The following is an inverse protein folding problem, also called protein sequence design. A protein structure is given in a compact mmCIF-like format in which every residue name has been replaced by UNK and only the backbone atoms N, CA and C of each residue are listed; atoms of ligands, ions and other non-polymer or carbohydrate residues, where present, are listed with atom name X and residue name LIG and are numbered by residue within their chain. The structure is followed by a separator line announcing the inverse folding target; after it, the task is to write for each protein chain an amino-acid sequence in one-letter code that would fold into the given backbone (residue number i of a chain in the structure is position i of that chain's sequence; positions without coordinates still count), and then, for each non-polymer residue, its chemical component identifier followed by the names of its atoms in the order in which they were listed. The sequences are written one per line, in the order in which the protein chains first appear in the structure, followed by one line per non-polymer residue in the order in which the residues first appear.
data_IF_905434103368
#
_entry.id   IF_905434103368
#
_cell.length_a   1.000
_cell.length_b   1.000
_cell.length_c   1.000
_cell.angle_alpha   90.00
_cell.angle_beta   90.00
_cell.angle_gamma   90.00
#
_symmetry.space_group_name_H-M   'P 1'
#
loop_
_entity.id
_entity.type
_entity.pdbx_description
1 polymer ?
#
# COMPACT_ATOMS: atom_id res chain seq x y z
N UNK A 1 -12.80 -26.77 32.16
CA UNK A 1 -12.74 -27.54 33.61
C UNK A 1 -13.16 -29.25 33.24
N UNK A 2 -12.56 -30.07 33.83
CA UNK A 2 -12.91 -31.44 33.85
C UNK A 2 -13.64 -31.58 34.84
N UNK A 3 -13.37 -32.01 36.01
CA UNK A 3 -14.24 -31.92 37.14
C UNK A 3 -13.95 -31.28 38.63
N UNK A 4 -14.56 -31.92 39.57
CA UNK A 4 -14.25 -31.35 41.03
C UNK A 4 -13.86 -32.26 41.78
N UNK A 5 -13.16 -32.17 42.44
CA UNK A 5 -12.25 -33.34 43.38
C UNK A 5 -12.44 -33.00 45.14
N UNK A 6 -12.29 -34.10 45.73
CA UNK A 6 -12.38 -33.60 47.36
C UNK A 6 -10.35 -33.88 47.62
N UNK A 7 -10.50 -33.52 49.11
CA UNK A 7 -8.82 -33.57 49.02
C UNK A 7 -8.52 -34.62 49.21
N UNK A 8 -9.38 -35.93 49.01
CA UNK A 8 -8.11 -37.18 48.44
C UNK A 8 -7.77 -37.33 47.01
N UNK A 9 -8.49 -36.13 46.23
CA UNK A 9 -8.12 -36.57 44.66
C UNK A 9 -9.61 -37.66 44.26
N UNK A 10 -10.54 -37.59 45.05
CA UNK A 10 -11.39 -38.68 44.42
C UNK A 10 -12.10 -37.50 43.47
N UNK A 11 -12.65 -37.94 42.36
CA UNK A 11 -14.10 -37.02 41.73
C UNK A 11 -15.33 -36.68 42.13
N UNK A 12 -15.74 -35.76 42.76
CA UNK A 12 -17.04 -35.97 43.56
C UNK A 12 -17.95 -35.11 42.23
N UNK A 13 -17.78 -34.47 41.41
CA UNK A 13 -18.80 -34.04 40.12
C UNK A 13 -17.87 -33.76 38.67
N UNK A 14 -18.48 -34.13 37.83
CA UNK A 14 -18.14 -33.55 36.71
C UNK A 14 -18.96 -32.30 36.18
N UNK A 15 -20.11 -31.53 36.87
CA UNK A 15 -21.22 -31.12 36.58
C UNK A 15 -20.79 -29.44 36.73
N UNK A 16 -20.80 -28.42 35.51
CA UNK A 16 -20.53 -27.17 36.01
C UNK A 16 -21.79 -26.30 35.33
N UNK A 17 -22.35 -25.67 36.54
CA UNK A 17 -21.65 -25.36 37.78
C UNK A 17 -22.29 -26.45 38.72
N UNK A 18 -21.42 -26.84 39.58
CA UNK A 18 -21.78 -27.70 40.97
C UNK A 18 -22.56 -27.60 41.67
N UNK A 19 -24.09 -28.17 41.78
CA UNK A 19 -24.41 -27.49 43.30
C UNK A 19 -24.22 -28.86 44.54
N UNK A 20 -24.23 -28.00 45.84
CA UNK A 20 -24.51 -29.89 46.55
C UNK A 20 -24.76 -29.30 47.73
N UNK A 21 -25.34 -30.20 49.05
CA UNK A 21 -25.88 -29.41 49.94
C UNK A 21 -24.59 -29.66 51.52
N UNK A 22 -24.24 -28.27 52.11
CA UNK A 22 -22.95 -28.02 52.95
C UNK A 22 -23.65 -29.00 54.36
N UNK A 23 -23.03 -30.22 54.26
CA UNK A 23 -23.56 -30.79 55.72
C UNK A 23 -22.40 -31.00 56.72
N UNK A 24 -21.34 -30.47 56.46
CA UNK A 24 -19.95 -30.79 57.10
C UNK A 24 -18.65 -29.91 56.11
N UNK A 25 -17.40 -29.75 56.82
CA UNK A 25 -16.50 -28.93 56.14
C UNK A 25 -16.31 -29.47 55.16
N UNK A 26 -16.00 -29.10 54.08
CA UNK A 26 -15.59 -29.52 52.62
C UNK A 26 -15.06 -28.96 51.55
N UNK A 27 -14.09 -29.15 51.46
CA UNK A 27 -13.39 -28.75 50.41
C UNK A 27 -13.04 -29.46 48.96
N UNK A 28 -13.30 -28.52 47.91
CA UNK A 28 -13.44 -29.03 46.99
C UNK A 28 -12.32 -28.58 45.31
N UNK A 29 -11.58 -29.18 44.87
CA UNK A 29 -10.63 -28.65 43.78
C UNK A 29 -11.28 -29.04 42.16
N UNK A 30 -11.24 -27.61 41.72
CA UNK A 30 -11.22 -27.49 40.50
C UNK A 30 -10.48 -28.03 39.55
N UNK A 31 -10.61 -28.63 38.54
CA UNK A 31 -9.68 -29.57 37.52
C UNK A 31 -9.61 -28.82 36.13
N UNK A 32 -9.02 -28.76 35.87
CA UNK A 32 -8.43 -28.30 34.38
C UNK A 32 -7.84 -28.91 33.81
N UNK A 33 -8.15 -29.23 32.23
CA UNK A 33 -7.56 -29.58 31.52
C UNK A 33 -7.01 -28.26 30.01
N UNK A 34 -5.52 -28.21 30.16
CA UNK A 34 -4.91 -27.11 29.14
C UNK A 34 -5.70 -27.65 27.73
N UNK A 35 -6.23 -26.63 27.21
CA UNK A 35 -6.86 -26.83 25.67
C UNK A 35 -5.54 -26.68 24.76
N UNK A 36 -5.28 -27.95 24.25
CA UNK A 36 -4.40 -27.29 23.45
C UNK A 36 -4.53 -27.02 22.19
N UNK A 37 -4.91 -26.04 22.23
CA UNK A 37 -5.30 -25.08 20.67
C UNK A 37 -4.19 -24.86 19.80
N UNK A 38 -4.10 -25.92 19.06
CA UNK A 38 -3.64 -25.86 17.43
C UNK A 38 -3.57 -24.36 16.88
N UNK A 39 -2.17 -23.70 17.33
CA UNK A 39 -2.68 -22.06 16.22
C UNK A 39 -3.42 -22.73 15.31
N UNK A 40 -4.04 -21.72 14.72
CA UNK A 40 -5.06 -21.06 13.67
C UNK A 40 -4.09 -21.14 12.66
N UNK A 41 -4.04 -21.15 11.21
CA UNK A 41 -2.80 -20.92 10.49
C UNK A 41 -3.50 -19.63 10.02
N UNK A 42 -2.67 -19.01 9.97
CA UNK A 42 -3.22 -17.83 9.08
C UNK A 42 -4.27 -17.79 8.01
N UNK A 43 -5.06 -16.87 7.23
CA UNK A 43 -5.59 -17.25 6.65
C UNK A 43 -5.05 -15.84 5.81
N UNK A 44 -5.96 -15.85 4.06
CA UNK A 44 -5.13 -15.30 3.21
C UNK A 44 -5.31 -14.26 3.69
N UNK A 45 -6.23 -13.07 4.30
CA UNK A 45 -6.44 -11.70 4.67
C UNK A 45 -5.09 -11.52 5.24
N UNK A 46 -5.10 -12.79 6.87
CA UNK A 46 -3.89 -11.84 7.41
C UNK A 46 -2.42 -11.77 6.67
N UNK A 47 -2.04 -12.68 5.82
CA UNK A 47 -0.91 -12.36 4.81
C UNK A 47 -0.99 -11.31 3.71
N UNK A 48 -2.27 -11.44 3.78
CA UNK A 48 -2.69 -10.28 2.83
C UNK A 48 -2.13 -8.62 3.57
N UNK A 49 -2.56 -8.55 4.62
CA UNK A 49 -2.17 -7.74 5.36
C UNK A 49 -0.95 -7.28 6.64
N UNK A 50 -0.55 -8.17 6.61
CA UNK A 50 1.02 -8.23 6.60
C UNK A 50 1.96 -8.01 5.54
N UNK A 51 1.81 -8.27 4.47
CA UNK A 51 1.79 -7.57 3.47
C UNK A 51 2.18 -6.31 2.53
N UNK A 52 0.60 -5.59 3.18
CA UNK A 52 0.65 -3.85 3.32
C UNK A 52 1.18 -3.54 4.41
N UNK A 53 1.08 -3.95 6.12
CA UNK A 53 1.34 -3.53 6.84
C UNK A 53 3.08 -3.06 6.52
N UNK A 54 3.33 -4.15 6.40
CA UNK A 54 5.25 -4.49 6.22
C UNK A 54 6.03 -3.65 4.72
N UNK A 55 5.02 -3.06 4.08
CA UNK A 55 5.32 -2.25 2.47
C UNK A 55 6.18 -3.23 1.56
N UNK A 56 5.71 -4.90 1.90
CA UNK A 56 6.30 -5.66 1.04
C UNK A 56 6.45 -5.64 -0.90
N UNK A 57 5.48 -4.97 -1.05
CA UNK A 57 5.54 -4.83 -2.62
C UNK A 57 6.14 -3.66 -3.02
N UNK A 58 7.28 -3.48 -4.03
CA UNK A 58 7.69 -2.49 -4.28
C UNK A 58 6.56 -1.29 -5.12
N UNK A 59 6.63 -0.07 -4.43
CA UNK A 59 5.75 1.18 -4.74
C UNK A 59 6.51 1.93 -5.92
N UNK A 60 7.77 1.86 -6.28
CA UNK A 60 8.66 2.64 -7.58
C UNK A 60 9.61 1.15 -8.25
N UNK A 61 9.59 1.19 -9.47
CA UNK A 61 10.32 0.29 -10.65
C UNK A 61 11.28 1.18 -10.95
N UNK A 62 12.32 1.53 -10.75
CA UNK A 62 13.42 2.04 -11.87
C UNK A 62 13.72 1.63 -13.11
N UNK A 63 14.08 2.57 -13.63
CA UNK A 63 15.12 2.16 -15.11
C UNK A 63 16.02 1.29 -15.05
N UNK A 64 15.34 0.47 -15.78
CA UNK A 64 16.49 -1.33 -15.88
C UNK A 64 15.72 -2.02 -15.51
N UNK A 65 15.11 -1.94 -14.83
CA UNK A 65 14.25 -3.19 -13.65
C UNK A 65 13.17 -3.55 -14.57
N UNK A 66 13.45 -4.78 -14.66
CA UNK A 66 12.20 -5.70 -15.99
C UNK A 66 11.09 -6.71 -15.34
N UNK A 67 11.25 -6.09 -13.70
CA UNK A 67 10.59 -7.31 -12.73
C UNK A 67 9.83 -6.58 -11.94
N UNK A 68 8.18 -6.89 -11.35
CA UNK A 68 8.04 -6.91 -10.32
C UNK A 68 8.38 -7.87 -9.31
N UNK A 69 8.70 -8.19 -8.71
CA UNK A 69 8.80 -8.82 -7.65
C UNK A 69 8.25 -9.30 -6.47
N UNK A 70 7.56 -10.47 -6.50
CA UNK A 70 6.34 -10.48 -5.58
C UNK A 70 6.90 -10.65 -4.25
N UNK A 71 6.12 -10.39 -3.07
CA UNK A 71 6.96 -11.33 -1.59
C UNK A 71 6.63 -12.37 -1.45
N UNK A 72 7.98 -12.87 -0.67
CA UNK A 72 7.74 -14.26 -0.10
C UNK A 72 6.45 -14.93 1.01
N UNK A 73 5.33 -15.43 0.38
CA UNK A 73 4.32 -16.14 1.28
C UNK A 73 4.74 -17.57 2.11
N UNK A 74 4.12 -17.86 3.17
CA UNK A 74 4.63 -19.21 3.85
C UNK A 74 3.77 -20.49 2.57
N UNK A 75 4.60 -21.74 2.82
CA UNK A 75 4.24 -22.83 2.65
C UNK A 75 3.18 -23.40 2.12
N UNK A 76 2.25 -23.12 1.26
CA UNK A 76 1.15 -24.24 0.99
C UNK A 76 0.03 -22.68 0.67
N UNK A 77 0.66 -21.56 0.58
CA UNK A 77 0.01 -19.98 0.18
C UNK A 77 0.40 -19.49 -1.03
N UNK A 78 -0.38 -19.03 -1.95
CA UNK A 78 0.18 -18.61 -2.91
C UNK A 78 -0.13 -17.32 -3.59
N UNK A 79 0.96 -16.18 -4.27
CA UNK A 79 0.21 -15.33 -4.18
C UNK A 79 0.59 -15.02 -5.59
N UNK A 80 -0.04 -14.12 -6.38
CA UNK A 80 0.09 -14.15 -7.53
C UNK A 80 -0.70 -12.19 -7.84
N UNK A 81 -0.39 -11.68 -9.42
CA UNK A 81 -1.05 -10.86 -9.85
C UNK A 81 -1.85 -10.87 -10.45
N UNK A 82 -3.21 -10.69 -10.11
CA UNK A 82 -4.31 -10.75 -11.14
C UNK A 82 -5.08 -9.95 -12.11
N UNK A 83 -4.99 -8.75 -11.67
CA UNK A 83 -5.73 -7.57 -12.32
C UNK A 83 -4.20 -6.31 -12.72
N UNK A 84 -3.91 -5.89 -13.81
CA UNK A 84 -3.53 -4.27 -14.05
C UNK A 84 -4.21 -3.49 -14.54
N UNK A 85 -3.83 -2.34 -13.86
CA UNK A 85 -3.98 -0.81 -14.98
C UNK A 85 -2.95 0.32 -15.19
N UNK A 86 -2.44 0.90 -16.04
CA UNK A 86 -2.86 0.23 -17.39
C UNK A 86 -2.40 -0.95 -17.82
N UNK A 87 -2.76 -1.75 -18.91
CA UNK A 87 -2.21 -2.87 -18.99
C UNK A 87 -0.79 -2.76 -20.13
N UNK A 88 -0.28 -3.36 -20.37
CA UNK A 88 1.01 -3.22 -21.74
C UNK A 88 2.51 -2.68 -20.29
N UNK A 89 2.13 -2.39 -18.94
CA UNK A 89 3.16 -1.91 -18.44
C UNK A 89 4.05 -2.90 -17.44
N UNK A 90 3.03 -3.53 -16.87
CA UNK A 90 3.05 -4.84 -15.93
C UNK A 90 2.45 -5.62 -16.61
N UNK A 91 3.00 -6.86 -16.84
CA UNK A 91 2.57 -8.23 -17.05
C UNK A 91 2.27 -9.23 -16.14
N UNK A 92 0.86 -9.94 -15.69
CA UNK A 92 0.62 -11.25 -14.79
C UNK A 92 1.22 -11.48 -13.89
N UNK A 93 2.83 -12.17 -14.73
CA UNK A 93 3.91 -12.78 -14.40
C UNK A 93 4.95 -11.49 -13.56
N UNK A 94 4.66 -10.43 -13.81
CA UNK A 94 5.32 -9.34 -12.85
C UNK A 94 6.52 -8.98 -14.07
N UNK A 95 6.37 -9.16 -15.24
CA UNK A 95 7.68 -8.90 -16.49
C UNK A 95 7.15 -7.45 -16.38
N UNK A 96 8.03 -6.15 -16.33
CA UNK A 96 7.88 -4.97 -16.65
C UNK A 96 8.20 -4.57 -18.15
N UNK A 97 7.32 -3.62 -18.71
CA UNK A 97 7.77 -2.87 -19.92
C UNK A 97 8.01 -1.59 -19.45
N UNK A 98 9.07 -1.06 -19.89
CA UNK A 98 9.38 -0.02 -19.64
C UNK A 98 8.80 1.71 -20.47
N UNK A 99 7.37 2.35 -19.93
CA UNK A 99 7.13 2.87 -20.64
C UNK A 99 7.93 4.29 -21.11
N UNK A 100 7.34 5.60 -22.08
CA UNK A 100 7.85 6.21 -22.56
C UNK A 100 7.85 7.33 -21.44
N UNK A 101 6.71 7.45 -20.46
CA UNK A 101 6.78 8.60 -19.34
C UNK A 101 6.30 7.66 -18.20
N UNK A 102 7.08 8.26 -16.76
CA UNK A 102 6.89 7.97 -15.66
C UNK A 102 5.33 7.37 -15.66
N UNK A 103 4.55 6.35 -15.35
CA UNK A 103 3.49 5.99 -15.01
C UNK A 103 3.05 5.56 -14.21
N UNK A 104 1.48 5.68 -13.22
CA UNK A 104 1.49 4.95 -12.00
C UNK A 104 0.34 3.87 -12.80
N UNK A 105 0.69 2.12 -12.17
CA UNK A 105 0.31 1.09 -12.15
C UNK A 105 -0.64 0.51 -11.42
N UNK A 106 -2.04 0.57 -11.18
CA UNK A 106 -2.30 -0.20 -10.52
C UNK A 106 -2.80 -2.05 -10.45
N UNK A 107 -1.72 -2.32 -9.63
CA UNK A 107 -1.28 -3.96 -9.58
C UNK A 107 -2.38 -3.89 -8.60
N UNK A 108 -3.74 -5.20 -9.11
CA UNK A 108 -3.97 -6.28 -7.67
C UNK A 108 -3.44 -7.89 -7.48
N UNK A 109 -3.17 -7.68 -6.17
CA UNK A 109 -2.76 -9.02 -6.03
C UNK A 109 -3.46 -9.74 -5.44
N UNK A 110 -3.17 -10.88 -5.20
CA UNK A 110 -4.22 -11.78 -4.79
C UNK A 110 -3.32 -12.69 -4.09
N UNK A 111 -3.57 -12.86 -2.72
CA UNK A 111 -3.21 -14.30 -1.56
C UNK A 111 -4.45 -15.38 -1.85
N UNK A 112 -4.19 -16.44 -1.94
CA UNK A 112 -4.72 -17.84 -1.64
C UNK A 112 -3.83 -18.89 -0.77
N UNK A 113 -5.00 -19.03 0.64
CA UNK A 113 -4.54 -20.20 1.59
C UNK A 113 -4.62 -21.54 1.29
N UNK A 114 -3.87 -21.98 1.79
CA UNK A 114 -4.20 -23.81 1.62
C UNK A 114 -5.79 -24.27 2.04
N UNK A 115 -6.37 -23.74 2.35
CA UNK A 115 -7.97 -24.50 2.21
C UNK A 115 -8.65 -23.51 0.57
N UNK A 116 -7.91 -23.06 -0.03
CA UNK A 116 -8.32 -22.15 -1.42
C UNK A 116 -9.37 -20.69 -1.16
N UNK A 117 -9.02 -20.67 -0.18
CA UNK A 117 -10.04 -18.51 0.15
C UNK A 117 -8.97 -17.99 -0.21
N UNK A 118 -9.29 -17.05 -1.13
CA UNK A 118 -8.47 -15.76 -1.87
C UNK A 118 -8.86 -14.34 -0.61
N UNK A 119 -7.54 -13.94 -0.70
CA UNK A 119 -7.63 -12.03 -0.80
C UNK A 119 -7.06 -11.06 -1.65
N UNK A 120 -7.69 -10.18 -1.89
CA UNK A 120 -6.98 -9.42 -2.67
C UNK A 120 -7.25 -7.67 -2.28
N UNK A 121 -6.04 -7.13 -2.75
CA UNK A 121 -5.37 -5.41 -2.62
C UNK A 121 -4.84 -5.26 -3.76
N UNK A 122 -5.60 -3.72 -4.03
CA UNK A 122 -4.91 -3.32 -4.85
C UNK A 122 -3.64 -2.23 -4.74
N UNK A 123 -2.49 -2.52 -5.47
CA UNK A 123 -1.27 -1.91 -4.78
C UNK A 123 -1.03 -0.63 -6.08
N UNK A 124 -0.47 0.64 -5.71
CA UNK A 124 0.17 1.76 -6.69
C UNK A 124 1.24 1.63 -6.87
N UNK A 125 1.75 1.43 -7.95
CA UNK A 125 3.34 0.88 -8.21
C UNK A 125 3.67 1.98 -9.30
N UNK A 126 4.43 3.18 -9.30
CA UNK A 126 5.51 3.93 -10.27
C UNK A 126 6.21 3.19 -10.94
N UNK A 127 6.27 3.12 -12.36
CA UNK A 127 7.51 2.49 -13.11
C UNK A 127 7.70 3.52 -14.09
N UNK A 128 8.73 3.97 -13.65
CA UNK A 128 9.84 5.17 -14.30
C UNK A 128 9.92 4.53 -16.04
N UNK A 129 9.95 6.03 -16.36
CA UNK A 129 9.08 5.91 -18.24
C UNK A 129 11.29 6.18 -18.48
N UNK A 130 11.23 6.09 -19.52
CA UNK A 130 12.56 6.05 -20.71
C UNK A 130 13.18 7.99 -20.48
N UNK A 131 11.76 8.37 -20.06
CA UNK A 131 12.27 10.24 -20.06
C UNK A 131 13.08 10.71 -21.84
N UNK A 132 12.60 10.30 -22.77
CA UNK A 132 13.01 11.00 -23.90
C UNK A 132 12.94 12.20 -23.81
N UNK A 133 13.88 13.45 -23.95
CA UNK A 133 13.71 14.64 -23.89
C UNK A 133 13.00 15.34 -24.30
N UNK A 134 11.67 15.58 -24.25
CA UNK A 134 10.77 16.27 -25.17
C UNK A 134 10.79 16.44 -26.22
N UNK A 135 10.43 15.83 -27.78
CA UNK A 135 10.55 17.03 -28.66
C UNK A 135 9.69 18.12 -28.35
N UNK A 136 9.94 19.18 -27.99
CA UNK A 136 9.32 20.40 -28.21
C UNK A 136 7.84 20.12 -29.30
N UNK A 137 6.68 20.29 -29.14
CA UNK A 137 5.73 20.53 -29.93
C UNK A 137 6.25 21.42 -31.07
N UNK A 138 6.29 20.97 -32.34
CA UNK A 138 6.72 22.11 -33.20
C UNK A 138 5.68 23.03 -33.11
N UNK A 139 6.44 23.98 -32.54
CA UNK A 139 5.72 25.85 -32.39
C UNK A 139 5.13 25.98 -33.71
N UNK A 140 3.44 26.31 -33.91
CA UNK A 140 2.76 26.59 -34.74
C UNK A 140 3.68 27.80 -35.54
N UNK A 141 3.63 27.45 -36.94
CA UNK A 141 4.09 28.49 -37.91
C UNK A 141 3.35 29.28 -38.15
N UNK A 142 2.80 30.42 -37.69
CA UNK A 142 1.82 31.29 -37.93
C UNK A 142 2.11 32.59 -36.98
N UNK A 143 2.89 33.10 -37.46
CA UNK A 143 2.64 35.04 -38.12
C UNK A 143 3.85 35.45 -38.57
N UNK A 144 3.37 35.61 -39.78
CA UNK A 144 4.59 36.54 -41.10
C UNK A 144 3.89 38.14 -40.43
N UNK A 145 4.37 38.84 -39.42
CA UNK A 145 4.15 40.28 -39.45
C UNK A 145 5.64 40.68 -40.45
N UNK A 146 5.11 40.86 -41.29
CA UNK A 146 5.67 42.40 -42.08
C UNK A 146 6.33 43.15 -41.42
N UNK A 147 7.53 43.82 -41.91
CA UNK A 147 7.66 45.09 -43.02
C UNK A 147 8.29 46.03 -41.97
N UNK A 148 9.37 46.47 -41.59
CA UNK A 148 10.19 47.78 -42.69
C UNK A 148 10.30 48.81 -42.23
N UNK A 149 11.33 49.09 -42.17
CA UNK A 149 11.65 51.10 -42.08
C UNK A 149 12.11 51.97 -40.88
N UNK A 150 13.65 51.95 -40.80
CA UNK A 150 14.51 52.84 -40.75
C UNK A 150 13.82 53.70 -39.82
N UNK A 151 14.93 54.45 -39.33
CA UNK A 151 15.34 55.34 -39.06
C UNK A 151 15.63 56.62 -37.44
N UNK A 152 16.71 56.40 -37.62
CA UNK A 152 17.67 57.82 -37.14
C UNK A 152 17.69 58.24 -35.29
N UNK A 153 18.13 57.68 -34.12
CA UNK A 153 18.80 58.45 -33.36
C UNK A 153 18.87 60.50 -33.54
N UNK A 154 19.12 61.35 -32.47
CA UNK A 154 18.99 61.33 -30.97
C UNK A 154 18.68 61.83 -30.44
N UNK A 155 19.19 61.58 -28.96
CA UNK A 155 19.42 63.02 -27.51
C UNK A 155 18.07 63.15 -27.20
N UNK A 156 18.67 62.81 -25.80
CA UNK A 156 18.18 63.46 -24.44
C UNK A 156 17.80 62.90 -23.19
N UNK A 157 18.98 62.97 -22.22
CA UNK A 157 18.40 63.25 -20.83
C UNK A 157 17.36 63.37 -19.91
N UNK A 158 17.05 62.51 -18.94
CA UNK A 158 16.96 63.24 -17.43
C UNK A 158 16.48 61.68 -16.52
N UNK A 159 17.61 61.80 -15.70
CA UNK A 159 17.75 61.09 -14.56
C UNK A 159 17.01 61.64 -13.00
N UNK A 160 16.14 61.33 -11.98
CA UNK A 160 15.76 60.41 -11.49
C UNK A 160 14.55 60.51 -10.98
N UNK A 161 13.64 60.22 -10.31
CA UNK A 161 13.32 60.00 -8.92
C UNK A 161 12.63 58.67 -8.59
N UNK A 162 13.42 58.51 -7.20
CA UNK A 162 12.88 57.48 -6.22
C UNK A 162 11.92 57.67 -5.92
N UNK A 163 11.38 56.57 -5.24
CA UNK A 163 10.59 55.92 -4.19
C UNK A 163 10.25 54.64 -4.68
N UNK A 164 10.38 52.90 -3.67
CA UNK A 164 10.24 52.98 -2.65
C UNK A 164 8.96 52.24 -2.30
N UNK A 165 9.26 51.05 -1.96
CA UNK A 165 9.03 50.20 -1.25
C UNK A 165 8.95 48.35 -1.11
N UNK A 166 9.67 48.24 0.03
CA UNK A 166 10.09 46.52 -0.27
C UNK A 166 8.64 45.96 0.25
N UNK A 167 8.04 44.63 -0.36
CA UNK A 167 7.62 43.48 -0.26
C UNK A 167 7.79 42.36 -0.15
N UNK A 168 8.86 41.74 0.47
CA UNK A 168 9.49 39.95 0.75
C UNK A 168 8.31 39.31 0.14
N UNK A 169 8.25 38.86 -0.82
CA UNK A 169 7.47 37.57 -1.02
C UNK A 169 8.01 36.29 -0.76
N UNK A 170 7.51 36.32 0.47
CA UNK A 170 8.11 34.46 0.92
C UNK A 170 7.76 33.42 -0.48
N UNK A 171 9.48 33.05 -0.23
CA UNK A 171 8.91 31.33 -1.57
C UNK A 171 8.56 30.39 -0.36
N UNK A 172 7.18 29.76 -1.14
CA UNK A 172 6.69 28.56 -0.78
C UNK A 172 7.76 27.39 -1.57
N UNK A 173 8.14 27.02 -0.62
CA UNK A 173 8.85 25.48 -1.02
C UNK A 173 7.82 24.35 -0.53
N UNK A 174 6.72 24.32 -1.67
CA UNK A 174 5.96 23.14 -1.13
C UNK A 174 6.96 21.57 -1.43
N UNK A 175 6.98 21.41 -0.55
CA UNK A 175 7.43 19.79 0.08
C UNK A 175 6.37 18.85 -0.32
N UNK A 176 6.02 17.99 -1.35
CA UNK A 176 5.14 17.16 -1.37
C UNK A 176 5.88 15.86 -1.33
N UNK A 177 5.81 16.07 0.21
CA UNK A 177 5.77 14.21 0.52
C UNK A 177 4.72 13.41 0.01
N UNK A 178 4.77 12.83 -1.12
CA UNK A 178 4.07 11.70 -1.86
C UNK A 178 3.68 10.35 -1.18
N UNK A 179 2.63 10.71 0.04
CA UNK A 179 2.43 9.47 0.92
C UNK A 179 1.64 8.85 0.19
N UNK A 180 2.11 7.78 -0.61
CA UNK A 180 0.97 6.98 -1.13
C UNK A 180 -0.12 6.31 -0.06
N UNK A 181 -1.28 6.91 -0.75
CA UNK A 181 -2.79 6.37 0.30
C UNK A 181 -3.28 4.99 -0.38
N UNK A 182 -2.80 4.04 0.50
CA UNK A 182 -3.06 2.88 0.18
C UNK A 182 -4.64 3.01 0.31
N UNK A 183 -5.53 3.08 -0.97
CA UNK A 183 -7.25 2.81 -0.61
C UNK A 183 -7.63 1.27 -0.32
N UNK A 184 -7.88 0.91 0.94
CA UNK A 184 -8.36 -0.74 0.99
C UNK A 184 -10.11 -0.65 0.98
N UNK A 185 -10.02 -1.00 -0.36
CA UNK A 185 -11.84 -1.30 -0.66
C UNK A 185 -12.07 -2.71 -0.06
N UNK A 186 -12.62 -2.58 1.26
CA UNK A 186 -13.21 -3.90 1.62
C UNK A 186 -14.34 -4.46 0.95
N UNK A 187 -14.84 -5.31 0.12
CA UNK A 187 -15.67 -6.14 -0.73
C UNK A 187 -15.90 -7.30 0.52
N UNK A 188 -16.97 -7.03 1.31
CA UNK A 188 -17.76 -7.88 1.76
C UNK A 188 -18.50 -8.98 0.92
N UNK A 189 -17.84 -10.21 1.23
CA UNK A 189 -18.98 -11.13 0.59
C UNK A 189 -20.26 -11.65 1.74
N UNK A 190 -20.91 -11.68 1.08
CA UNK A 190 -22.19 -11.66 1.78
C UNK A 190 -22.28 -13.60 1.32
#
# INVERSE_FOLDING_TARGET
FVNWTDTDGKEVSSSNPYTFAVTANTTLTANFKKMDVKPEAPTAQDILDEIIAGQKVPTVITKGETELVLPKVPEGYKIQITKVNPEGIIALDGTVTTPKKDTDVIVTISVTDPEGKTASADFTVKVKGKNEPGKEDPKDPQNPSKGDTNKKDPSQDKKPVKTGDATAAAGWMLAMTAAGAVVLVRKRNS
#
